data_IF_292412284209
#
_entry.id   IF_292412284209
#
_cell.length_a   1.000
_cell.length_b   1.000
_cell.length_c   1.000
_cell.angle_alpha   90.00
_cell.angle_beta   90.00
_cell.angle_gamma   90.00
#
_symmetry.space_group_name_H-M   'P 1'
#
loop_
_entity.id
_entity.type
_entity.pdbx_description
1 polymer ?
#
# COMPACT_ATOMS: atom_id res chain seq x y z
N UNK A 1 8.62 -17.38 6.66
CA UNK A 1 8.59 -15.98 5.96
C UNK A 1 7.38 -16.08 5.10
N UNK A 2 6.87 -14.94 4.84
CA UNK A 2 5.76 -14.94 3.79
C UNK A 2 6.60 -14.20 2.09
N UNK A 3 6.69 -14.73 1.72
CA UNK A 3 7.31 -14.08 0.11
C UNK A 3 6.32 -13.46 -1.02
N UNK A 4 6.76 -11.97 -0.49
CA UNK A 4 5.89 -10.99 -1.40
C UNK A 4 6.42 -10.98 -2.87
N UNK A 5 5.77 -11.42 -3.96
CA UNK A 5 6.50 -11.21 -5.08
C UNK A 5 5.64 -9.59 -5.40
N UNK A 6 6.75 -8.70 -6.50
CA UNK A 6 6.38 -7.50 -6.89
C UNK A 6 7.57 -7.46 -7.78
N UNK A 7 7.40 -6.34 -8.94
CA UNK A 7 8.06 -5.74 -9.85
C UNK A 7 8.40 -4.27 -9.64
N UNK A 8 9.69 -4.22 -10.58
CA UNK A 8 10.55 -3.08 -10.43
C UNK A 8 10.68 -2.43 -11.48
N UNK A 9 10.44 -1.55 -11.76
CA UNK A 9 10.90 -0.79 -13.03
C UNK A 9 11.44 0.06 -12.42
N UNK A 10 12.70 0.41 -13.75
CA UNK A 10 13.95 1.24 -13.59
C UNK A 10 14.35 1.50 -14.46
N UNK A 11 14.90 3.43 -14.58
CA UNK A 11 15.06 3.90 -16.01
C UNK A 11 16.05 3.14 -17.04
N UNK A 12 15.67 3.39 -17.78
CA UNK A 12 16.56 2.47 -18.83
C UNK A 12 18.27 2.51 -19.11
N UNK A 13 18.56 3.86 -18.90
CA UNK A 13 20.09 4.40 -18.85
C UNK A 13 20.58 4.72 -17.53
N UNK A 14 19.82 3.99 -16.30
CA UNK A 14 20.66 3.61 -14.96
C UNK A 14 21.20 2.82 -15.03
N UNK A 15 22.00 2.22 -13.98
CA UNK A 15 22.91 1.51 -13.63
C UNK A 15 22.02 0.29 -12.57
N UNK A 16 20.63 0.90 -12.16
CA UNK A 16 20.03 0.06 -11.54
C UNK A 16 20.45 0.53 -10.11
N UNK A 17 21.07 1.31 -9.45
CA UNK A 17 21.27 1.55 -8.23
C UNK A 17 21.27 2.87 -7.66
N UNK A 18 20.88 3.14 -6.15
CA UNK A 18 20.61 4.10 -5.38
C UNK A 18 20.08 5.11 -6.63
N UNK A 19 19.06 4.86 -6.54
CA UNK A 19 17.22 5.59 -7.60
C UNK A 19 16.92 6.06 -6.66
N UNK A 20 15.85 7.40 -6.67
CA UNK A 20 14.59 7.44 -6.02
C UNK A 20 13.73 6.60 -6.24
N UNK A 21 13.19 5.95 -5.22
CA UNK A 21 12.03 5.30 -5.50
C UNK A 21 10.44 5.50 -5.56
N UNK A 22 10.05 5.41 -5.85
CA UNK A 22 8.48 5.43 -5.49
C UNK A 22 7.89 4.21 -5.72
N UNK A 23 7.25 4.00 -4.44
CA UNK A 23 6.57 2.83 -3.76
C UNK A 23 5.24 3.08 -4.45
N UNK A 24 4.50 1.91 -4.79
CA UNK A 24 3.25 1.64 -5.76
C UNK A 24 2.06 0.70 -5.03
N UNK A 25 1.60 0.42 -3.91
CA UNK A 25 0.90 -0.49 -3.63
C UNK A 25 -0.37 -0.46 -4.35
N UNK A 26 -1.16 -1.37 -4.94
CA UNK A 26 -2.63 -1.45 -5.88
C UNK A 26 -3.48 -1.37 -5.07
N UNK A 27 -4.60 -0.83 -6.08
CA UNK A 27 -5.80 -0.87 -4.85
C UNK A 27 -6.46 -2.21 -4.89
N UNK A 28 -7.57 -2.56 -4.38
CA UNK A 28 -8.31 -3.44 -3.93
C UNK A 28 -9.07 -3.79 -2.81
N UNK A 29 -8.43 -4.32 -1.38
CA UNK A 29 -6.86 -4.68 -1.85
C UNK A 29 -6.70 -6.30 -2.65
N UNK A 30 -7.65 -6.89 -2.79
CA UNK A 30 -8.34 -8.26 -3.77
C UNK A 30 -8.31 -7.87 -5.13
N UNK A 31 -7.03 -7.47 -5.37
CA UNK A 31 -6.68 -7.47 -7.42
C UNK A 31 -5.11 -7.96 -7.06
N UNK A 32 -4.20 -7.54 -7.96
CA UNK A 32 -2.64 -7.74 -8.05
C UNK A 32 -2.39 -6.89 -8.96
N UNK A 33 -0.74 -6.64 -9.17
CA UNK A 33 0.31 -6.40 -10.21
C UNK A 33 0.50 -7.26 -10.99
N UNK A 34 0.31 -7.12 -12.28
CA UNK A 34 1.08 -8.03 -13.41
C UNK A 34 2.38 -7.80 -14.20
N UNK A 35 3.17 -8.66 -14.30
CA UNK A 35 4.20 -8.32 -15.51
C UNK A 35 3.93 -7.83 -16.71
N UNK A 36 3.79 -6.76 -17.50
CA UNK A 36 3.52 -5.76 -18.30
C UNK A 36 3.75 -4.76 -18.35
N UNK A 37 3.43 -4.08 -19.54
CA UNK A 37 3.54 -2.78 -19.67
C UNK A 37 2.57 -1.99 -18.55
N UNK A 38 3.15 -0.81 -18.14
CA UNK A 38 2.40 -0.44 -17.13
C UNK A 38 2.52 1.34 -17.75
N UNK A 39 1.66 2.17 -17.98
CA UNK A 39 2.15 3.61 -18.31
C UNK A 39 2.61 4.49 -17.38
N UNK A 40 2.17 4.46 -16.46
CA UNK A 40 2.23 5.42 -15.20
C UNK A 40 3.60 4.83 -14.74
N UNK A 41 3.97 3.56 -14.65
CA UNK A 41 5.37 3.48 -14.23
C UNK A 41 6.00 3.48 -15.26
N UNK A 42 6.16 3.54 -16.59
CA UNK A 42 7.14 4.21 -17.51
C UNK A 42 7.26 5.39 -17.58
N UNK A 43 6.39 6.21 -17.43
CA UNK A 43 6.07 7.60 -17.11
C UNK A 43 7.23 8.33 -16.10
N UNK A 44 7.20 7.02 -14.80
CA UNK A 44 7.85 7.96 -13.74
C UNK A 44 9.39 7.81 -14.15
N UNK A 45 9.76 6.18 -14.61
CA UNK A 45 10.81 5.37 -14.89
C UNK A 45 11.98 6.53 -15.87
N UNK A 46 10.87 7.11 -17.01
CA UNK A 46 11.29 7.85 -17.69
C UNK A 46 11.92 8.96 -17.14
N UNK A 47 11.82 9.48 -16.03
CA UNK A 47 12.14 10.74 -15.70
C UNK A 47 13.19 10.76 -14.06
N UNK A 48 13.69 9.11 -14.57
CA UNK A 48 14.77 8.89 -13.55
C UNK A 48 14.50 8.20 -12.08
N UNK A 49 13.11 7.97 -11.73
CA UNK A 49 12.79 7.23 -10.65
C UNK A 49 12.84 6.12 -10.91
N UNK A 50 12.90 4.85 -9.77
CA UNK A 50 12.53 3.15 -9.89
C UNK A 50 11.58 3.25 -9.66
N UNK A 51 10.48 2.49 -9.65
CA UNK A 51 9.09 2.12 -9.35
C UNK A 51 8.79 0.66 -9.17
N UNK A 52 8.46 0.58 -7.51
CA UNK A 52 8.46 -0.82 -6.85
C UNK A 52 6.91 -0.79 -6.49
N UNK A 53 5.88 -1.64 -7.25
CA UNK A 53 4.51 -2.36 -7.08
C UNK A 53 5.13 -3.62 -6.09
N UNK A 54 4.28 -4.48 -5.52
CA UNK A 54 4.29 -4.98 -5.16
C UNK A 54 2.60 -6.25 -4.65
N UNK A 55 2.54 -6.92 -5.03
CA UNK A 55 1.91 -8.36 -4.67
C UNK A 55 1.82 -8.71 -2.62
N UNK A 56 1.72 -7.31 -1.85
CA UNK A 56 1.56 -7.84 -0.54
C UNK A 56 0.35 -9.11 -0.13
N UNK A 57 0.44 -9.33 1.07
CA UNK A 57 -0.38 -10.32 1.74
C UNK A 57 -2.10 -10.01 1.34
N UNK A 58 -3.31 -10.78 1.25
CA UNK A 58 -4.29 -10.50 0.33
C UNK A 58 -4.61 -10.16 -1.18
N UNK A 59 -3.29 -10.35 -1.91
CA UNK A 59 -3.25 -9.81 -3.30
C UNK A 59 -3.70 -11.03 -4.32
N UNK A 60 -4.66 -11.16 -5.20
CA UNK A 60 -5.17 -12.56 -6.08
C UNK A 60 -4.14 -13.03 -6.86
N UNK A 61 -4.25 -14.20 -7.13
CA UNK A 61 -3.29 -15.13 -7.88
C UNK A 61 -2.15 -15.70 -7.17
N UNK A 62 -2.03 -15.62 -5.79
CA UNK A 62 -1.13 -16.61 -5.32
C UNK A 62 -1.97 -17.63 -4.44
N UNK A 63 -3.19 -17.88 -4.84
CA UNK A 63 -4.33 -19.19 -3.58
C UNK A 63 -4.42 -18.02 -2.80
N UNK A 64 -5.60 -19.33 -2.46
CA UNK A 64 -6.42 -18.74 -0.90
C UNK A 64 -6.20 -18.53 -0.17
N UNK A 65 -4.85 -19.01 0.47
CA UNK A 65 -4.01 -19.24 1.66
C UNK A 65 -3.32 -17.89 2.07
N UNK A 66 -2.92 -17.52 0.71
CA UNK A 66 -2.50 -15.94 0.71
C UNK A 66 -3.58 -14.52 0.78
N UNK A 67 -4.82 -14.82 0.35
CA UNK A 67 -5.27 -13.90 -0.02
C UNK A 67 -6.08 -14.24 1.57
N UNK A 68 -5.99 -15.12 2.51
CA UNK A 68 -6.66 -14.83 3.58
C UNK A 68 -5.55 -14.55 4.65
N UNK A 69 -4.71 -14.50 4.48
CA UNK A 69 -3.30 -13.82 5.14
C UNK A 69 -3.60 -12.40 5.71
N UNK A 70 -4.17 -12.20 4.69
CA UNK A 70 -4.78 -10.20 5.16
C UNK A 70 -5.92 -10.16 5.58
N UNK A 71 -6.67 -11.17 6.16
CA UNK A 71 -8.18 -10.97 7.00
C UNK A 71 -7.83 -10.52 8.33
N UNK A 72 -8.31 -9.60 8.61
CA UNK A 72 -8.07 -7.99 9.96
C UNK A 72 -6.96 -7.68 9.57
N UNK A 73 -6.16 -7.47 9.14
CA UNK A 73 -4.41 -7.15 8.98
C UNK A 73 -4.30 -5.65 8.04
N UNK A 74 -5.55 -5.05 7.67
CA UNK A 74 -5.23 -3.83 7.28
C UNK A 74 -4.65 -2.78 8.50
N UNK A 75 -3.91 -1.86 7.94
CA UNK A 75 -3.01 -1.17 8.45
C UNK A 75 -1.91 -2.03 9.43
N UNK A 76 -1.88 -3.40 9.57
CA UNK A 76 -0.61 -4.38 10.25
C UNK A 76 -0.30 -4.94 9.47
N UNK A 77 -0.43 -6.64 8.60
CA UNK A 77 1.40 -7.14 8.38
C UNK A 77 0.43 -6.76 6.84
N UNK A 78 -0.61 -6.43 6.42
CA UNK A 78 -0.20 -5.77 4.79
C UNK A 78 0.37 -4.62 4.86
N UNK A 79 0.08 -3.53 5.45
CA UNK A 79 1.29 -2.43 5.55
C UNK A 79 2.83 -3.22 6.02
N UNK A 80 3.13 -3.73 6.61
CA UNK A 80 4.24 -4.63 7.30
C UNK A 80 5.26 -5.00 5.82
N UNK A 81 4.45 -5.57 5.13
CA UNK A 81 4.59 -6.17 3.57
C UNK A 81 5.04 -4.68 2.76
N UNK A 82 4.47 -3.84 2.71
CA UNK A 82 5.06 -2.50 1.67
C UNK A 82 5.95 -2.50 2.52
N UNK A 83 6.65 -1.80 3.72
CA UNK A 83 7.40 -1.83 4.34
C UNK A 83 9.09 -2.40 4.18
N UNK A 84 8.49 -4.00 4.45
CA UNK A 84 9.41 -4.51 4.28
C UNK A 84 9.82 -5.13 2.15
N UNK A 85 9.25 -4.43 1.75
CA UNK A 85 9.52 -4.50 0.40
C UNK A 85 10.09 -3.31 0.10
N UNK A 86 10.16 -1.85 0.46
CA UNK A 86 10.83 -0.73 0.53
C UNK A 86 12.24 -1.10 1.03
N UNK A 87 12.28 -1.76 2.43
CA UNK A 87 13.63 -1.97 2.80
C UNK A 87 14.40 -2.69 2.08
N UNK A 88 13.82 -4.17 1.29
CA UNK A 88 14.19 -4.66 0.50
C UNK A 88 15.01 -4.15 -0.75
N UNK A 89 14.14 -3.22 -1.17
CA UNK A 89 15.05 -2.31 -2.10
C UNK A 89 16.34 -1.31 -2.16
N UNK A 90 16.47 -0.85 -0.52
CA UNK A 90 17.36 -0.37 0.19
C UNK A 90 18.05 -1.32 0.18
N UNK A 91 18.25 -2.26 1.30
CA UNK A 91 19.14 -3.13 1.14
C UNK A 91 19.96 -3.72 -0.37
N UNK A 92 19.12 -4.18 -1.19
CA UNK A 92 20.07 -4.58 -2.23
C UNK A 92 20.45 -3.28 -3.36
N UNK A 93 20.64 -2.09 -2.91
CA UNK A 93 21.33 -1.01 -3.03
C UNK A 93 20.92 -0.12 -4.49
N UNK A 94 19.20 -0.76 -4.84
CA UNK A 94 18.42 -0.55 -5.77
C UNK A 94 18.20 1.13 -5.28
N UNK A 95 17.77 1.30 -4.49
CA UNK A 95 17.01 2.41 -3.94
C UNK A 95 17.72 3.47 -2.86
N UNK A 96 18.05 4.71 -3.28
CA UNK A 96 18.60 5.41 -2.35
C UNK A 96 17.31 5.93 -0.71
N UNK A 97 17.70 5.14 0.18
CA UNK A 97 16.38 5.43 1.28
C UNK A 97 16.03 7.19 1.79
N UNK A 98 17.16 7.87 1.52
CA UNK A 98 16.48 9.49 1.66
C UNK A 98 16.01 10.06 0.64
N UNK A 99 15.00 9.11 -0.39
CA UNK A 99 14.79 9.95 -2.00
C UNK A 99 13.98 8.24 -1.91
N UNK A 100 12.63 8.04 -0.91
CA UNK A 100 11.47 6.99 -1.20
C UNK A 100 10.23 7.67 -1.25
N UNK A 101 9.61 7.75 -1.90
CA UNK A 101 8.44 8.47 -2.27
C UNK A 101 6.77 7.11 -2.45
N UNK A 102 5.77 7.57 -1.64
CA UNK A 102 4.66 6.62 -1.89
C UNK A 102 3.82 6.86 -2.48
N UNK A 103 3.05 6.04 -3.01
CA UNK A 103 1.78 6.73 -4.15
C UNK A 103 0.58 5.39 -4.29
N UNK A 104 -0.63 5.86 -3.82
CA UNK A 104 -1.96 4.86 -4.60
C UNK A 104 -3.18 5.17 -4.72
N UNK A 105 -3.64 4.76 -5.48
CA UNK A 105 -5.13 4.88 -5.09
C UNK A 105 -6.09 3.53 -4.32
N UNK A 106 -6.96 4.19 -3.77
CA UNK A 106 -8.19 3.40 -3.13
C UNK A 106 -7.79 2.91 -2.31
N UNK A 107 -7.37 0.95 -1.77
CA UNK A 107 -6.92 0.67 -0.88
C UNK A 107 -5.22 1.08 -1.06
N UNK A 108 -4.95 1.18 -2.14
CA UNK A 108 -3.16 1.34 -2.46
C UNK A 108 -3.25 3.06 -1.54
N UNK A 109 -4.40 4.24 -1.41
CA UNK A 109 -4.25 5.31 -1.19
C UNK A 109 -4.19 5.23 0.40
N UNK A 110 -5.20 4.24 0.93
CA UNK A 110 -5.26 3.59 2.45
C UNK A 110 -3.80 3.33 2.71
N UNK A 111 -3.03 2.41 2.12
CA UNK A 111 -1.76 2.23 2.40
C UNK A 111 -0.43 3.20 2.45
N UNK A 112 -1.15 3.74 1.51
CA UNK A 112 -0.01 5.37 1.57
C UNK A 112 -0.54 5.98 2.90
N UNK A 113 -1.14 6.63 3.35
CA UNK A 113 -1.76 7.07 5.04
C UNK A 113 -1.50 5.99 5.46
N UNK A 114 -1.36 4.88 5.65
CA UNK A 114 -1.07 3.88 6.93
C UNK A 114 0.46 3.86 6.68
N UNK A 115 1.54 3.75 6.03
CA UNK A 115 2.87 4.05 5.43
C UNK A 115 3.06 5.00 6.22
N UNK A 116 2.94 6.65 6.18
CA UNK A 116 2.84 8.01 6.30
C UNK A 116 2.50 8.01 7.94
N UNK A 117 1.90 6.94 8.30
CA UNK A 117 1.38 7.61 9.89
C UNK A 117 2.36 6.86 10.75
N UNK A 118 2.55 4.90 9.86
CA UNK A 118 3.04 4.49 10.96
C UNK A 118 4.59 4.18 10.77
N UNK A 119 4.84 4.91 10.04
CA UNK A 119 6.12 4.77 9.22
C UNK A 119 7.21 6.56 8.61
N UNK A 120 6.65 7.33 9.46
CA UNK A 120 6.32 8.54 9.01
C UNK A 120 8.24 9.21 8.68
N UNK A 121 8.96 8.49 8.79
CA UNK A 121 10.24 9.02 8.16
C UNK A 121 11.07 8.24 6.92
N UNK A 122 9.95 7.35 6.72
CA UNK A 122 10.43 6.24 5.40
C UNK A 122 10.38 7.09 4.41
N UNK A 123 9.22 7.78 3.83
CA UNK A 123 8.74 8.73 2.85
C UNK A 123 9.38 10.13 2.98
N UNK A 124 9.96 10.36 1.63
CA UNK A 124 10.52 11.93 1.61
C UNK A 124 9.10 12.51 0.63
N UNK A 125 7.74 12.31 0.41
CA UNK A 125 6.96 12.33 -0.26
C UNK A 125 5.50 11.01 -0.32
N UNK A 126 4.39 11.73 -0.30
CA UNK A 126 3.58 10.68 -0.43
C UNK A 126 2.06 11.30 -1.23
N UNK A 127 1.21 10.50 -2.24
CA UNK A 127 0.52 11.12 -2.62
C UNK A 127 -0.78 10.07 -3.01
N UNK A 128 -1.80 10.52 -1.87
CA UNK A 128 -2.52 9.49 -1.73
C UNK A 128 -3.93 10.27 -2.89
N UNK A 129 -4.33 9.22 -3.59
CA UNK A 129 -5.41 8.96 -4.64
C UNK A 129 -6.63 8.77 -4.12
N UNK A 130 -8.01 9.09 -3.52
CA UNK A 130 -8.98 8.71 -3.11
C UNK A 130 -8.51 7.62 -2.54
N UNK A 131 -7.91 6.88 -1.53
CA UNK A 131 -7.99 6.37 -0.02
C UNK A 131 -8.66 6.47 0.53
N UNK A 132 -9.19 5.19 1.72
CA UNK A 132 -9.59 5.27 2.61
C UNK A 132 -8.74 5.89 3.79
N UNK A 133 -9.10 6.98 4.41
CA UNK A 133 -8.75 7.55 5.85
C UNK A 133 -10.01 7.35 7.10
N UNK A 134 -10.99 6.93 7.29
CA UNK A 134 -11.28 6.69 8.19
C UNK A 134 -13.04 5.23 8.16
N UNK A 135 -12.18 4.47 8.87
CA UNK A 135 -13.08 3.10 8.63
C UNK A 135 -14.40 3.02 9.12
N UNK A 136 -14.52 4.14 9.82
CA UNK A 136 -15.67 4.29 10.38
C UNK A 136 -16.64 4.84 9.45
N UNK A 137 -16.07 6.17 8.74
CA UNK A 137 -16.63 6.57 7.21
C UNK A 137 -17.09 5.39 6.25
N UNK A 138 -16.14 4.68 6.29
CA UNK A 138 -16.14 3.37 5.11
C UNK A 138 -17.22 2.59 5.58
N UNK A 139 -17.30 1.97 6.36
CA UNK A 139 -18.67 1.36 6.23
C UNK A 139 -19.73 1.98 6.74
N UNK A 140 -20.08 3.72 7.02
CA UNK A 140 -20.85 4.36 6.88
C UNK A 140 -21.86 4.76 5.85
N UNK A 141 -20.70 4.64 5.11
CA UNK A 141 -21.02 5.14 3.46
C UNK A 141 -21.40 4.31 2.24
N UNK A 142 -20.73 3.23 2.96
CA UNK A 142 -20.34 1.84 1.82
C UNK A 142 -21.64 1.95 0.86
N UNK A 143 -21.50 1.74 -0.32
CA UNK A 143 -22.97 1.56 -1.43
C UNK A 143 -23.28 0.79 -1.36
N UNK A 144 -25.08 0.93 -1.31
CA UNK A 144 -26.07 -0.89 -1.34
C UNK A 144 -25.19 -1.78 -2.13
N UNK A 145 -24.96 -1.46 -3.15
CA UNK A 145 -24.05 -2.44 -4.17
C UNK A 145 -23.22 -3.21 -3.69
N UNK A 146 -22.55 -2.54 -2.84
CA UNK A 146 -21.63 -3.32 -1.56
C UNK A 146 -22.00 -4.46 -0.77
N UNK A 147 -23.31 -4.22 -0.36
CA UNK A 147 -24.15 -4.78 0.48
C UNK A 147 -24.27 -6.36 0.64
N UNK A 148 -23.87 -7.00 -0.71
CA UNK A 148 -23.47 -8.49 -0.85
C UNK A 148 -22.47 -9.10 -0.37
N UNK A 149 -21.35 -8.58 -0.21
CA UNK A 149 -20.24 -8.62 0.18
C UNK A 149 -20.25 -8.53 1.76
N UNK A 150 -21.19 -7.71 2.59
CA UNK A 150 -20.34 -7.38 3.88
C UNK A 150 -20.15 -8.35 4.85
N UNK A 151 -20.59 -9.56 4.75
CA UNK A 151 -20.06 -10.43 5.48
C UNK A 151 -18.68 -10.79 5.48
N UNK A 152 -17.97 -10.65 3.76
CA UNK A 152 -16.60 -10.84 3.21
C UNK A 152 -15.88 -9.84 3.47
N UNK A 153 -16.49 -8.45 3.91
CA UNK A 153 -15.97 -7.42 4.36
C UNK A 153 -15.00 -7.29 6.18
N UNK A 154 -16.60 -7.43 6.62
CA UNK A 154 -16.18 -8.30 8.16
C UNK A 154 -15.00 -9.51 8.37
N UNK A 155 -14.98 -9.98 7.51
CA UNK A 155 -14.17 -11.03 7.52
C UNK A 155 -12.34 -10.31 7.59
N UNK A 156 -12.35 -9.53 6.14
CA UNK A 156 -11.13 -8.86 5.72
C UNK A 156 -10.66 -7.98 6.30
N UNK A 157 -11.63 -7.20 6.69
CA UNK A 157 -11.09 -5.57 7.16
C UNK A 157 -11.57 -5.93 8.85
N UNK A 158 -13.01 -6.52 9.28
CA UNK A 158 -13.10 -6.14 10.57
C UNK A 158 -14.38 -5.91 11.15
N UNK A 159 -15.35 -5.71 11.91
CA UNK A 159 -16.73 -5.55 12.23
C UNK A 159 -16.58 -4.55 12.86
N UNK A 160 -17.59 -3.05 12.64
CA UNK A 160 -17.16 -1.58 13.25
C UNK A 160 -18.38 -2.03 14.33
N UNK A 161 -18.79 -3.05 14.50
CA UNK A 161 -19.53 -3.00 15.86
C UNK A 161 -18.95 -3.65 16.94
N UNK A 162 -18.17 -4.82 16.59
CA UNK A 162 -16.97 -5.60 17.44
C UNK A 162 -16.26 -5.42 17.60
N UNK A 163 -15.25 -5.04 16.33
CA UNK A 163 -13.66 -4.28 15.86
C UNK A 163 -13.38 -2.98 16.34
N UNK A 164 -14.15 -2.44 16.84
CA UNK A 164 -14.46 -0.67 17.00
C UNK A 164 -12.72 -0.05 17.14
N UNK A 165 -12.13 -0.39 18.22
CA UNK A 165 -10.83 -0.41 18.76
C UNK A 165 -9.88 -0.24 17.53
N UNK A 166 -9.69 -1.55 16.89
CA UNK A 166 -9.05 -1.85 15.90
C UNK A 166 -9.08 -1.29 14.68
N UNK A 167 -10.52 -1.16 14.43
CA UNK A 167 -10.69 0.05 13.44
C UNK A 167 -10.32 1.15 13.08
N UNK A 168 -10.72 1.75 14.92
CA UNK A 168 -9.95 3.05 14.80
C UNK A 168 -8.77 3.29 14.90
N UNK A 169 -7.87 2.28 15.43
CA UNK A 169 -6.49 2.27 15.88
C UNK A 169 -5.69 2.16 14.12
N UNK A 170 -6.30 2.13 13.15
CA UNK A 170 -6.16 1.42 12.15
C UNK A 170 -6.51 2.86 10.69
N UNK A 171 -7.14 3.76 11.42
CA UNK A 171 -7.38 4.62 10.72
C UNK A 171 -6.42 6.02 10.34
N UNK A 172 -6.38 5.86 9.44
CA UNK A 172 -5.22 7.38 9.21
C UNK A 172 -5.34 8.32 9.87
N UNK A 173 -7.35 8.66 9.41
CA UNK A 173 -7.40 10.04 10.23
C UNK A 173 -7.31 10.51 12.09
N UNK A 174 -7.04 9.02 12.61
CA UNK A 174 -6.76 9.04 14.47
C UNK A 174 -5.45 9.15 14.24
N UNK A 175 -4.51 9.03 13.21
CA UNK A 175 -3.01 9.37 13.33
C UNK A 175 -2.36 10.51 12.92
N UNK A 176 -3.03 11.60 12.33
CA UNK A 176 -2.72 12.75 11.54
C UNK A 176 -1.75 13.61 12.12
N UNK A 177 -1.10 13.44 13.37
CA UNK A 177 -0.43 14.39 14.42
C UNK A 177 1.24 13.76 14.23
N UNK A 178 1.28 11.98 13.39
CA UNK A 178 2.20 11.53 13.15
C UNK A 178 2.81 11.76 11.90
N UNK A 179 2.26 12.37 11.21
CA UNK A 179 2.55 12.61 9.44
C UNK A 179 3.56 13.93 9.91
N UNK A 180 4.45 13.03 9.42
CA UNK A 180 5.67 14.43 9.20
C UNK A 180 6.35 14.18 7.29
N UNK A 181 5.71 13.75 6.66
CA UNK A 181 6.04 13.62 5.08
C UNK A 181 5.23 14.47 4.35
N UNK A 182 5.80 15.01 3.62
CA UNK A 182 4.97 15.93 2.59
C UNK A 182 3.51 15.28 1.45
N UNK A 183 2.27 15.65 1.93
CA UNK A 183 1.11 14.96 1.63
C UNK A 183 0.22 15.63 0.22
N UNK A 184 0.18 15.05 -0.61
CA UNK A 184 -0.71 15.62 -1.84
C UNK A 184 -1.92 14.59 -2.14
#
# INVERSE_FOLDING_TARGET
>A
GLVVNGYLTVPKNSDGKNLPLIVNPHGGPNARDYWGYNPEHQFLASRGYAVLSMNFRGSTGYGRSHVKMANGEWGRKMQDDVTDSVNWAVEQGIADPDNVCIYGASYGGYAVMAGITKTPKMYKCAVNYVGVTDMGLLFSKMPKVWEIWEEQQKIEIGDYDSDKEYLDAVSPINLVDRIETPLY
#
